data_IF_821642920679
#
_entry.id   IF_821642920679
#
_cell.length_a   1.000
_cell.length_b   1.000
_cell.length_c   1.000
_cell.angle_alpha   90.00
_cell.angle_beta   90.00
_cell.angle_gamma   90.00
#
_symmetry.space_group_name_H-M   'P 1'
#
loop_
_entity.id
_entity.type
_entity.pdbx_description
1 polymer ?
#
# COMPACT_ATOMS: atom_id res chain seq x y z
N UNK A 1 15.09 -8.66 -12.62
CA UNK A 1 14.46 -8.63 -12.49
C UNK A 1 13.08 -8.44 -12.85
N UNK A 2 11.88 -8.98 -13.41
CA UNK A 2 10.46 -8.49 -14.54
C UNK A 2 9.77 -7.66 -14.14
N UNK A 3 9.88 -6.28 -14.74
CA UNK A 3 8.78 -5.31 -13.79
C UNK A 3 7.17 -6.15 -14.53
N UNK A 4 6.33 -5.66 -12.84
CA UNK A 4 5.04 -6.24 -12.88
C UNK A 4 4.41 -5.18 -13.13
N UNK A 5 4.42 -3.65 -12.82
CA UNK A 5 3.80 -2.60 -12.99
C UNK A 5 4.96 -1.60 -13.59
N UNK A 6 4.82 -1.06 -14.86
CA UNK A 6 5.45 0.22 -15.01
C UNK A 6 4.47 1.68 -15.65
N UNK A 7 4.79 2.81 -14.69
CA UNK A 7 3.80 4.12 -14.83
C UNK A 7 5.39 4.88 -15.96
N UNK A 8 4.68 5.26 -16.77
CA UNK A 8 5.58 6.37 -17.38
C UNK A 8 4.27 7.54 -17.61
N UNK A 9 5.29 8.76 -17.70
CA UNK A 9 5.03 9.73 -17.93
C UNK A 9 3.63 10.82 -17.25
N UNK A 10 3.12 9.81 -15.81
CA UNK A 10 1.81 10.05 -15.76
C UNK A 10 1.77 11.61 -14.96
N UNK A 11 0.73 12.13 -15.61
CA UNK A 11 0.38 13.78 -15.13
C UNK A 11 -1.11 13.36 -14.66
N UNK A 12 -2.06 13.88 -13.44
CA UNK A 12 -3.29 14.66 -13.59
C UNK A 12 -3.81 15.18 -12.62
N UNK A 13 -4.88 15.97 -13.65
CA UNK A 13 -5.29 17.32 -11.95
C UNK A 13 -6.73 16.58 -12.14
N UNK A 14 -7.39 17.80 -11.24
CA UNK A 14 -8.53 17.96 -10.78
C UNK A 14 -9.25 18.93 -10.87
N UNK A 15 -10.10 18.39 -12.09
CA UNK A 15 -11.14 19.47 -12.41
C UNK A 15 -12.67 20.43 -11.93
N UNK A 16 -12.65 21.52 -11.16
CA UNK A 16 -14.08 21.99 -10.30
C UNK A 16 -14.22 22.91 -11.53
N UNK A 17 -15.15 23.46 -10.87
CA UNK A 17 -15.79 25.23 -11.18
C UNK A 17 -15.20 26.28 -11.28
N UNK A 18 -14.41 26.18 -10.31
CA UNK A 18 -13.26 27.12 -9.58
C UNK A 18 -11.89 27.45 -10.27
N UNK A 19 -11.95 25.84 -11.32
CA UNK A 19 -10.40 25.85 -12.23
C UNK A 19 -9.77 24.46 -12.21
N UNK A 20 -8.37 24.27 -12.34
CA UNK A 20 -7.83 23.21 -12.41
C UNK A 20 -6.87 23.06 -11.78
N UNK A 21 -6.75 21.72 -10.59
CA UNK A 21 -5.80 21.82 -9.86
C UNK A 21 -4.54 20.50 -10.37
N UNK A 22 -3.47 20.65 -10.34
CA UNK A 22 -2.71 19.34 -10.66
C UNK A 22 -2.61 18.95 -9.55
N UNK A 23 -2.41 17.49 -9.80
CA UNK A 23 -2.48 16.60 -8.67
C UNK A 23 -0.50 15.90 -8.60
N UNK A 24 -0.64 15.14 -9.71
CA UNK A 24 0.58 14.94 -10.03
C UNK A 24 1.38 15.07 -11.56
N UNK A 25 2.62 15.15 -11.83
CA UNK A 25 3.01 15.79 -13.05
C UNK A 25 4.53 14.61 -13.06
N UNK A 26 4.04 14.10 -14.34
CA UNK A 26 5.82 13.64 -15.14
C UNK A 26 6.56 12.38 -14.04
N UNK A 27 4.78 11.43 -13.41
CA UNK A 27 5.11 10.62 -12.10
C UNK A 27 5.67 9.31 -13.71
N UNK A 28 6.97 8.73 -13.53
CA UNK A 28 7.18 7.50 -13.70
C UNK A 28 8.32 6.60 -12.74
N UNK A 29 8.22 5.49 -12.43
CA UNK A 29 8.76 4.38 -11.59
C UNK A 29 8.27 2.99 -12.39
N UNK A 30 9.10 2.05 -11.52
CA UNK A 30 8.51 0.60 -12.32
C UNK A 30 7.95 0.29 -10.47
N UNK A 31 7.85 -1.55 -10.76
CA UNK A 31 7.47 -2.26 -9.41
C UNK A 31 7.86 -3.91 -9.90
N UNK A 32 8.90 -4.17 -9.49
CA UNK A 32 9.22 -5.54 -9.76
C UNK A 32 7.97 -6.58 -8.97
N UNK A 33 8.04 -7.81 -9.84
CA UNK A 33 7.54 -8.82 -9.12
C UNK A 33 8.11 -9.33 -7.97
N UNK A 34 6.85 -9.25 -6.85
CA UNK A 34 7.31 -9.50 -5.41
C UNK A 34 8.12 -8.72 -4.68
N UNK A 35 8.19 -7.03 -5.16
CA UNK A 35 8.43 -5.96 -4.34
C UNK A 35 7.89 -5.65 -3.62
N UNK A 36 8.20 -4.92 -2.41
CA UNK A 36 7.72 -4.57 -1.44
C UNK A 36 8.04 -3.18 -1.76
N UNK A 37 6.99 -2.01 -2.24
CA UNK A 37 7.38 -0.91 -2.45
C UNK A 37 6.66 0.29 -1.62
N UNK A 38 7.68 1.39 -0.89
CA UNK A 38 7.14 2.45 -0.26
C UNK A 38 6.58 3.86 -0.86
N UNK A 39 5.97 4.48 -0.71
CA UNK A 39 5.36 5.10 -1.08
C UNK A 39 5.29 6.18 -0.25
N UNK A 40 6.52 7.45 0.22
CA UNK A 40 6.32 8.99 0.78
C UNK A 40 6.22 9.96 0.19
N UNK A 41 5.71 10.96 1.09
CA UNK A 41 5.89 12.60 0.89
C UNK A 41 4.65 13.27 1.39
N UNK A 42 4.67 15.04 1.53
CA UNK A 42 4.13 15.96 2.38
C UNK A 42 2.34 15.40 2.13
N UNK A 43 1.75 15.26 3.27
CA UNK A 43 0.29 15.11 3.10
C UNK A 43 -0.45 15.73 2.50
N UNK A 44 -1.38 15.39 1.57
CA UNK A 44 -2.23 16.18 0.04
C UNK A 44 -1.48 16.43 -1.31
N UNK A 45 0.31 15.75 -1.40
CA UNK A 45 0.89 15.71 -2.58
C UNK A 45 0.21 15.39 -3.52
N UNK A 46 -0.66 14.49 -3.16
CA UNK A 46 -1.40 13.23 -4.06
C UNK A 46 -0.98 11.40 -4.54
N UNK A 47 -0.40 11.26 -3.08
CA UNK A 47 0.00 9.98 -2.85
C UNK A 47 -1.26 9.33 -3.45
N UNK A 48 -2.48 9.33 -3.07
CA UNK A 48 -3.76 8.39 -2.71
C UNK A 48 -4.27 8.29 -3.83
N UNK A 49 -4.11 9.55 -4.93
CA UNK A 49 -4.50 10.20 -6.29
C UNK A 49 -3.48 8.95 -7.18
N UNK A 50 -2.25 9.20 -6.97
CA UNK A 50 -1.59 7.78 -7.71
C UNK A 50 -2.03 6.31 -7.20
N UNK A 51 -2.40 6.18 -6.22
CA UNK A 51 -3.20 4.89 -6.00
C UNK A 51 -4.48 4.79 -6.69
N UNK A 52 -4.89 5.32 -6.35
CA UNK A 52 -6.50 5.55 -7.62
C UNK A 52 -5.99 5.32 -9.22
N UNK A 53 -5.39 5.95 -9.45
CA UNK A 53 -5.10 5.65 -11.09
C UNK A 53 -4.27 4.54 -11.19
N UNK A 54 -3.22 3.60 -10.12
CA UNK A 54 -3.05 2.52 -10.52
C UNK A 54 -4.13 1.70 -10.31
N UNK A 55 -4.99 1.75 -9.37
CA UNK A 55 -5.85 0.82 -9.23
C UNK A 55 -7.29 1.01 -10.61
N UNK A 56 -6.99 1.66 -11.38
CA UNK A 56 -7.92 2.03 -11.97
C UNK A 56 -9.10 2.89 -12.13
N UNK A 57 -8.87 3.39 -11.21
CA UNK A 57 -10.07 4.34 -10.28
C UNK A 57 -10.20 5.73 -11.30
N UNK A 58 -8.79 6.19 -11.41
CA UNK A 58 -8.85 7.69 -11.89
C UNK A 58 -8.08 7.06 -13.59
N UNK A 59 -8.14 7.81 -14.55
CA UNK A 59 -7.41 7.75 -15.37
C UNK A 59 -6.69 9.27 -15.44
N UNK A 60 -5.50 8.59 -15.76
CA UNK A 60 -4.25 9.48 -16.04
C UNK A 60 -4.73 10.54 -17.23
N UNK A 61 -4.36 11.80 -17.25
CA UNK A 61 -4.27 12.79 -18.11
C UNK A 61 -3.59 12.55 -19.42
N UNK A 62 -2.14 12.40 -18.60
CA UNK A 62 -0.83 12.21 -20.01
C UNK A 62 -0.51 11.11 -19.11
N UNK A 63 0.47 9.84 -19.93
CA UNK A 63 1.16 8.85 -19.60
C UNK A 63 0.34 7.87 -19.67
N UNK A 64 1.42 6.13 -19.59
CA UNK A 64 0.47 5.33 -19.78
C UNK A 64 0.93 4.47 -18.36
N UNK A 65 0.08 3.28 -18.42
CA UNK A 65 0.31 2.52 -16.99
C UNK A 65 0.33 1.38 -17.81
N UNK A 66 1.34 0.18 -17.46
CA UNK A 66 1.86 -1.05 -18.00
C UNK A 66 1.84 -2.00 -16.98
N UNK A 67 0.97 -3.27 -17.43
CA UNK A 67 1.05 -4.62 -16.64
C UNK A 67 1.54 -5.46 -16.84
N UNK A 68 2.91 -6.19 -16.47
CA UNK A 68 3.09 -6.94 -17.59
C UNK A 68 3.75 -7.05 -19.10
N UNK A 69 4.05 -5.72 -19.50
CA UNK A 69 4.62 -4.93 -20.39
C UNK A 69 3.76 -4.68 -21.47
N UNK A 70 2.15 -4.63 -20.96
CA UNK A 70 0.57 -4.42 -21.62
C UNK A 70 0.44 -3.37 -21.25
N UNK A 71 0.15 -2.67 -21.87
CA UNK A 71 -0.83 -1.26 -21.88
C UNK A 71 -1.96 -1.07 -21.43
N UNK A 72 -1.97 -1.06 -19.88
CA UNK A 72 -3.60 -1.00 -19.35
C UNK A 72 -4.18 0.25 -19.08
N UNK A 73 -3.74 1.59 -19.74
CA UNK A 73 -4.07 2.94 -19.29
C UNK A 73 -5.67 3.08 -20.47
N UNK A 74 -6.44 3.13 -18.85
CA UNK A 74 -7.79 3.30 -19.38
C UNK A 74 -8.64 1.71 -19.58
N UNK A 75 -8.00 0.55 -19.24
CA UNK A 75 -8.79 -0.48 -19.67
C UNK A 75 -9.31 -0.52 -18.27
N UNK A 76 -10.70 -1.63 -18.03
CA UNK A 76 -11.46 -1.85 -17.09
C UNK A 76 -10.44 -2.64 -16.06
N UNK A 77 -9.97 -1.87 -14.10
CA UNK A 77 -9.72 -2.69 -13.59
C UNK A 77 -9.64 -4.06 -13.61
N UNK A 78 -10.61 -4.74 -13.96
CA UNK A 78 -10.79 -6.34 -13.52
C UNK A 78 -10.27 -6.87 -14.75
N UNK A 79 -10.21 -6.29 -16.21
CA UNK A 79 -9.38 -7.92 -17.19
C UNK A 79 -8.24 -7.85 -17.49
N UNK A 80 -7.30 -6.67 -16.73
CA UNK A 80 -5.85 -6.68 -17.05
C UNK A 80 -4.96 -6.84 -15.75
N UNK A 81 -5.71 -6.47 -14.35
CA UNK A 81 -4.43 -7.37 -12.98
C UNK A 81 -5.25 -6.98 -12.20
N UNK A 82 -5.67 -8.13 -11.80
CA UNK A 82 -6.08 -8.34 -9.64
C UNK A 82 -5.51 -7.26 -9.13
N UNK A 83 -6.07 -6.56 -8.67
CA UNK A 83 -5.80 -5.39 -7.63
C UNK A 83 -6.28 -5.67 -6.74
N UNK A 84 -5.56 -5.83 -5.16
CA UNK A 84 -6.59 -5.95 -3.77
C UNK A 84 -6.03 -4.29 -3.20
N UNK A 85 -6.42 -3.35 -2.60
CA UNK A 85 -6.85 -2.21 -2.42
C UNK A 85 -7.29 -2.42 -0.89
N UNK A 86 -6.60 -1.77 -0.21
CA UNK A 86 -7.05 -1.54 1.25
C UNK A 86 -6.41 -0.19 1.52
N UNK A 87 -8.00 0.49 2.12
CA UNK A 87 -8.35 2.03 2.23
C UNK A 87 -7.86 2.28 3.77
N UNK A 88 -7.35 3.33 4.16
CA UNK A 88 -6.79 3.98 5.15
C UNK A 88 -7.79 3.23 6.19
N UNK A 89 -9.37 3.10 6.16
CA UNK A 89 -9.73 2.93 7.21
C UNK A 89 -10.51 0.95 7.34
N UNK A 90 -10.33 0.21 7.86
CA UNK A 90 -10.88 -1.12 7.43
C UNK A 90 -12.15 -1.17 6.54
N UNK A 91 -13.37 -0.50 6.95
CA UNK A 91 -14.22 -0.55 5.83
C UNK A 91 -15.57 -1.91 6.17
N UNK A 92 -15.00 -2.29 7.31
CA UNK A 92 -15.35 -3.73 7.52
C UNK A 92 -17.01 -3.63 7.70
N UNK A 93 -18.06 -4.16 7.23
CA UNK A 93 -19.72 -4.18 7.26
C UNK A 93 -19.63 -4.80 8.54
N UNK A 94 -20.35 -4.03 9.71
CA UNK A 94 -20.58 -4.10 11.06
C UNK A 94 -21.82 -5.55 11.15
N UNK A 95 -22.65 -5.49 10.55
CA UNK A 95 -23.79 -5.98 10.33
C UNK A 95 -23.04 -7.94 9.96
N UNK A 96 -21.99 -7.73 9.73
CA UNK A 96 -21.17 -8.98 8.95
C UNK A 96 -20.73 -9.71 9.72
N UNK A 97 -20.10 -11.04 10.11
CA UNK A 97 -18.72 -11.31 11.15
C UNK A 97 -18.07 -11.10 10.43
N UNK A 98 -16.95 -11.68 10.73
CA UNK A 98 -15.37 -11.50 10.65
C UNK A 98 -15.55 -12.62 8.88
N UNK A 99 -15.38 -13.47 8.89
CA UNK A 99 -15.64 -14.66 7.89
C UNK A 99 -16.68 -13.88 6.91
N UNK A 100 -17.57 -13.37 6.93
CA UNK A 100 -18.18 -13.27 6.23
C UNK A 100 -17.62 -11.62 5.46
N UNK A 101 -17.10 -10.73 6.08
CA UNK A 101 -15.87 -9.78 5.76
C UNK A 101 -15.36 -10.56 4.59
N UNK A 102 -14.04 -11.16 5.04
CA UNK A 102 -13.13 -11.85 4.33
C UNK A 102 -13.39 -12.50 2.94
N UNK A 103 -14.86 -13.10 3.13
CA UNK A 103 -14.89 -14.16 1.98
C UNK A 103 -16.10 -12.67 0.96
N UNK A 104 -16.38 -11.71 1.24
CA UNK A 104 -17.37 -10.82 0.32
C UNK A 104 -16.57 -10.62 -1.08
N UNK A 105 -15.61 -10.97 -1.16
CA UNK A 105 -15.11 -10.42 -2.52
C UNK A 105 -14.94 -11.53 -3.65
N UNK A 106 -14.80 -12.71 -2.71
CA UNK A 106 -15.15 -14.15 -3.73
C UNK A 106 -16.33 -14.17 -4.02
N UNK A 107 -17.32 -14.06 -2.76
CA UNK A 107 -19.24 -14.12 -3.22
C UNK A 107 -19.12 -12.91 -4.41
N UNK A 108 -18.74 -11.43 -4.70
CA UNK A 108 -18.87 -10.96 -5.18
C UNK A 108 -18.29 -11.26 -7.05
N UNK A 109 -17.34 -11.86 -6.90
CA UNK A 109 -16.88 -12.84 -7.94
C UNK A 109 -17.60 -13.80 -8.65
N UNK A 110 -18.42 -14.40 -7.78
CA UNK A 110 -18.93 -15.60 -7.81
C UNK A 110 -18.07 -16.72 -7.29
N UNK A 111 -16.82 -17.04 -6.69
CA UNK A 111 -15.66 -17.14 -6.77
C UNK A 111 -15.31 -18.26 -5.42
N UNK A 112 -16.45 -18.75 -4.62
CA UNK A 112 -16.72 -18.68 -3.35
C UNK A 112 -16.35 -20.20 -3.72
N UNK A 113 -15.43 -20.84 -4.01
CA UNK A 113 -15.20 -22.28 -4.86
C UNK A 113 -14.44 -22.98 -2.74
N UNK A 114 -15.35 -24.59 -2.65
CA UNK A 114 -14.30 -25.08 -1.59
C UNK A 114 -12.98 -24.24 -1.24
N UNK A 115 -11.85 -24.26 -2.12
CA UNK A 115 -10.17 -24.36 -2.49
C UNK A 115 -10.28 -23.04 -1.71
N UNK A 116 -11.36 -21.91 -2.09
CA UNK A 116 -11.24 -20.72 -1.59
C UNK A 116 -11.17 -20.44 -0.26
N UNK A 117 -12.66 -21.09 0.41
CA UNK A 117 -13.09 -21.03 1.59
C UNK A 117 -12.02 -21.58 2.46
N UNK A 118 -11.10 -22.86 1.92
CA UNK A 118 -10.28 -23.32 2.86
C UNK A 118 -8.82 -22.61 2.88
N UNK A 119 -8.74 -21.54 1.83
CA UNK A 119 -7.39 -20.92 1.75
C UNK A 119 -8.11 -19.33 3.08
N UNK A 120 -8.97 -19.22 2.79
CA UNK A 120 -9.75 -18.09 3.71
C UNK A 120 -9.10 -18.78 4.99
N UNK A 121 -9.85 -19.66 5.46
CA UNK A 121 -9.33 -20.36 6.59
C UNK A 121 -8.13 -20.60 7.32
N UNK A 122 -7.54 -20.65 5.99
CA UNK A 122 -6.08 -21.00 6.43
C UNK A 122 -5.45 -19.07 6.83
N UNK A 123 -5.78 -18.30 5.50
CA UNK A 123 -5.13 -16.81 6.35
C UNK A 123 -6.00 -16.56 7.73
N UNK A 124 -7.08 -16.78 8.21
CA UNK A 124 -7.92 -16.54 9.24
C UNK A 124 -6.61 -16.72 10.61
N UNK A 125 -6.27 -18.55 10.17
CA UNK A 125 -5.19 -18.49 11.69
C UNK A 125 -3.97 -18.54 11.29
N UNK A 126 -2.96 -17.86 10.27
CA UNK A 126 -2.01 -17.31 9.63
C UNK A 126 -2.13 -15.96 10.33
N UNK A 127 -2.95 -15.30 10.84
CA UNK A 127 -3.22 -13.87 10.99
C UNK A 127 -3.77 -13.96 12.31
N UNK A 128 -3.71 -15.24 13.19
CA UNK A 128 -4.19 -15.27 14.52
C UNK A 128 -5.98 -14.61 14.57
N UNK A 129 -6.68 -14.83 13.46
CA UNK A 129 -8.58 -14.38 13.50
C UNK A 129 -9.05 -15.39 13.83
N UNK A 130 -8.51 -16.61 13.50
CA UNK A 130 -9.72 -17.70 13.39
C UNK A 130 -10.76 -17.91 14.77
N UNK A 131 -10.49 -18.06 15.95
CA UNK A 131 -11.28 -18.07 16.75
C UNK A 131 -12.13 -16.87 16.79
N UNK A 132 -11.90 -15.40 15.89
CA UNK A 132 -13.12 -14.24 16.07
C UNK A 132 -13.49 -14.75 14.63
N UNK A 133 -13.70 -15.71 13.68
CA UNK A 133 -13.94 -15.48 12.40
C UNK A 133 -15.91 -15.60 12.60
N UNK A 134 -16.70 -15.58 13.35
CA UNK A 134 -17.83 -16.06 13.52
C UNK A 134 -18.21 -14.13 14.48
N UNK A 135 -17.16 -13.99 15.25
CA UNK A 135 -17.09 -11.93 15.22
C UNK A 135 -17.47 -11.26 14.66
N UNK A 136 -18.48 -9.82 14.84
CA UNK A 136 -18.57 -8.89 14.43
C UNK A 136 -17.59 -8.21 14.57
N UNK A 137 -16.84 -6.77 13.80
CA UNK A 137 -16.15 -5.97 13.75
C UNK A 137 -16.16 -5.24 15.10
N UNK A 138 -16.89 -4.97 15.94
CA UNK A 138 -17.54 -4.11 17.09
C UNK A 138 -16.72 -4.62 17.86
N UNK A 139 -16.77 -5.94 17.83
CA UNK A 139 -16.03 -6.94 18.81
C UNK A 139 -14.86 -7.25 18.62
N UNK A 140 -14.39 -6.41 18.26
CA UNK A 140 -12.79 -6.77 17.85
C UNK A 140 -11.85 -5.53 18.10
N UNK A 141 -10.61 -5.71 18.42
CA UNK A 141 -9.42 -4.58 18.82
C UNK A 141 -9.14 -4.03 17.19
N UNK A 142 -8.69 -2.75 17.31
CA UNK A 142 -8.22 -2.16 16.22
C UNK A 142 -7.83 -2.39 14.66
N UNK A 143 -6.20 -3.35 16.06
CA UNK A 143 -5.10 -4.37 15.16
C UNK A 143 -6.21 -5.49 14.64
N UNK A 144 -7.11 -5.78 15.04
CA UNK A 144 -7.46 -7.18 14.37
C UNK A 144 -8.71 -6.71 13.64
N UNK A 145 -9.15 -6.10 13.09
CA UNK A 145 -10.05 -5.48 12.63
C UNK A 145 -8.99 -4.93 11.41
N UNK A 146 -7.60 -4.61 11.21
CA UNK A 146 -6.95 -4.11 10.11
C UNK A 146 -6.22 -5.16 9.65
N UNK A 147 -6.01 -6.44 10.23
CA UNK A 147 -5.67 -7.80 9.72
C UNK A 147 -6.95 -8.35 9.24
N UNK A 148 -7.88 -8.03 9.81
CA UNK A 148 -9.34 -8.57 9.26
C UNK A 148 -9.68 -7.93 7.50
N UNK A 149 -9.29 -6.55 7.31
CA UNK A 149 -9.46 -6.34 6.25
C UNK A 149 -7.99 -6.59 5.19
N UNK A 150 -7.25 -6.44 5.72
CA UNK A 150 -5.68 -7.10 4.76
C UNK A 150 -6.45 -8.63 4.41
N UNK A 151 -6.73 -9.56 5.64
CA UNK A 151 -7.12 -11.14 4.82
C UNK A 151 -8.35 -10.77 3.52
N UNK A 152 -9.24 -9.94 4.04
CA UNK A 152 -10.27 -10.09 3.02
C UNK A 152 -9.81 -8.74 1.38
N UNK A 153 -8.78 -8.43 1.52
CA UNK A 153 -7.74 -8.08 0.38
C UNK A 153 -7.55 -9.19 -0.46
N UNK A 154 -6.33 -10.33 0.42
CA UNK A 154 -5.75 -11.19 -0.09
C UNK A 154 -6.78 -12.22 -0.13
N UNK A 155 -8.22 -12.35 0.39
CA UNK A 155 -8.86 -13.63 -0.32
C UNK A 155 -9.34 -14.15 -1.43
N UNK A 156 -9.44 -12.85 -2.44
CA UNK A 156 -8.85 -12.80 -3.72
C UNK A 156 -8.68 -13.06 -4.36
N UNK A 157 -6.93 -13.58 -4.17
CA UNK A 157 -5.46 -13.60 -4.43
C UNK A 157 -5.13 -12.45 -5.98
N UNK A 158 -4.55 -11.45 -5.02
CA UNK A 158 -4.77 -10.20 -5.86
C UNK A 158 -2.94 -10.46 -6.38
N UNK A 159 -2.53 -9.99 -7.75
CA UNK A 159 -1.80 -9.69 -8.10
C UNK A 159 -0.85 -8.19 -7.45
N UNK A 160 -1.21 -7.25 -6.85
CA UNK A 160 -1.13 -6.47 -6.51
C UNK A 160 -1.72 -6.03 -5.26
N UNK A 161 -1.11 -5.58 -4.22
CA UNK A 161 -1.90 -5.12 -2.86
C UNK A 161 -1.40 -3.29 -2.70
N UNK A 162 -2.29 -3.12 -3.22
CA UNK A 162 -2.33 -1.50 -2.53
C UNK A 162 -2.35 -0.85 -1.39
N UNK A 163 -1.76 -0.48 -0.55
CA UNK A 163 -2.15 -0.52 0.68
C UNK A 163 -1.92 1.44 1.01
N UNK A 164 -3.17 2.28 1.52
CA UNK A 164 -3.27 3.48 1.37
C UNK A 164 -3.17 3.84 3.22
N UNK A 165 -2.19 3.84 3.95
CA UNK A 165 -1.90 4.51 5.45
C UNK A 165 -2.32 3.49 6.50
N UNK A 166 -2.60 2.11 6.05
CA UNK A 166 -3.34 1.40 6.32
C UNK A 166 -2.76 0.88 8.21
N UNK A 167 -1.82 1.71 8.31
CA UNK A 167 -1.43 1.46 10.17
C UNK A 167 -2.33 2.76 10.70
N UNK A 168 -2.65 3.73 10.02
CA UNK A 168 -2.65 5.35 10.62
C UNK A 168 -3.66 5.30 11.54
N UNK A 169 -4.26 4.25 12.00
CA UNK A 169 -5.46 4.34 13.24
C UNK A 169 -5.28 3.52 14.06
N UNK A 170 -4.26 2.91 14.04
CA UNK A 170 -3.42 2.43 15.40
C UNK A 170 -2.64 3.40 16.55
N UNK A 171 -2.50 2.59 17.64
CA UNK A 171 -1.83 3.40 18.40
C UNK A 171 -0.41 2.83 18.25
N UNK A 172 0.84 3.64 18.77
CA UNK A 172 2.14 3.06 18.11
C UNK A 172 2.55 1.76 18.23
N UNK A 173 2.33 1.10 19.51
CA UNK A 173 3.05 -0.04 19.93
C UNK A 173 2.29 -0.98 18.84
N UNK A 174 0.85 -0.98 19.22
CA UNK A 174 -0.35 -2.04 18.07
C UNK A 174 0.57 -1.80 16.59
N UNK A 175 1.16 -0.79 16.21
CA UNK A 175 0.98 -0.09 14.95
C UNK A 175 2.15 -0.82 14.46
N UNK A 176 3.57 -0.96 15.07
CA UNK A 176 4.95 -1.88 14.78
C UNK A 176 4.48 -3.28 15.14
N UNK A 177 3.78 -3.52 15.74
CA UNK A 177 3.38 -5.26 15.60
C UNK A 177 2.61 -5.76 14.37
N UNK A 178 1.51 -5.01 14.17
CA UNK A 178 0.98 -5.27 13.40
C UNK A 178 1.15 -5.04 11.87
N UNK A 179 2.22 -3.65 11.50
CA UNK A 179 2.91 -3.59 10.23
C UNK A 179 3.87 -4.81 9.83
N UNK A 180 4.55 -5.12 11.22
CA UNK A 180 5.56 -6.10 11.14
C UNK A 180 5.11 -7.45 10.32
N UNK A 181 4.27 -7.86 11.08
CA UNK A 181 3.21 -9.06 11.08
C UNK A 181 2.93 -9.19 9.50
N UNK A 182 2.03 -8.34 9.00
CA UNK A 182 1.42 -7.51 7.85
C UNK A 182 2.88 -7.91 6.72
N UNK A 183 3.65 -6.94 6.88
CA UNK A 183 4.90 -7.26 5.82
C UNK A 183 5.29 -8.72 5.98
N UNK A 184 5.81 -9.41 6.58
CA UNK A 184 5.82 -10.20 7.02
C UNK A 184 5.27 -11.47 6.16
N UNK A 185 4.12 -11.46 6.14
CA UNK A 185 2.97 -12.66 5.02
C UNK A 185 3.13 -11.74 3.64
N UNK A 186 2.83 -10.57 3.77
CA UNK A 186 3.25 -10.11 1.99
C UNK A 186 4.81 -10.82 1.51
N UNK A 187 5.81 -10.83 2.53
CA UNK A 187 6.87 -11.22 1.59
C UNK A 187 6.96 -12.90 1.77
N UNK A 188 6.32 -13.84 2.64
CA UNK A 188 6.25 -15.04 2.79
C UNK A 188 4.98 -15.75 1.53
N UNK A 189 4.46 -14.66 1.58
CA UNK A 189 3.67 -15.38 0.00
C UNK A 189 3.90 -14.74 -1.34
N UNK A 190 5.28 -13.81 -1.29
CA UNK A 190 5.61 -12.94 -2.24
C UNK A 190 5.15 -12.68 -3.27
N UNK A 191 3.92 -11.75 -2.90
CA UNK A 191 3.02 -10.60 -3.19
C UNK A 191 3.29 -9.36 -3.52
N UNK A 192 3.47 -8.60 -4.38
CA UNK A 192 3.67 -7.71 -4.66
C UNK A 192 2.92 -6.55 -3.67
N UNK A 193 3.58 -5.73 -3.31
CA UNK A 193 2.80 -4.54 -2.88
C UNK A 193 3.78 -2.87 -3.20
N UNK A 194 1.98 -1.82 -3.05
CA UNK A 194 3.01 -0.33 -3.03
C UNK A 194 2.01 -0.46 -1.36
N UNK A 195 3.39 0.61 -0.47
CA UNK A 195 2.61 1.08 0.42
C UNK A 195 2.56 2.52 0.66
N UNK A 196 1.30 3.38 0.67
CA UNK A 196 1.37 4.50 0.98
C UNK A 196 1.65 4.94 2.26
N UNK A 197 2.73 5.72 2.93
CA UNK A 197 2.52 5.65 4.56
C UNK A 197 3.20 7.30 4.66
N UNK A 198 2.80 7.93 5.77
CA UNK A 198 3.71 9.42 6.24
C UNK A 198 4.58 9.06 6.98
N UNK A 199 4.68 7.95 7.37
CA UNK A 199 5.44 7.47 8.65
C UNK A 199 7.09 7.22 8.06
N UNK A 200 7.85 7.27 8.28
CA UNK A 200 9.75 7.28 6.97
C UNK A 200 9.81 5.82 8.13
N UNK A 201 9.47 5.38 9.41
CA UNK A 201 9.63 4.31 10.28
C UNK A 201 9.16 3.32 9.54
N UNK A 202 7.98 3.41 9.47
CA UNK A 202 7.02 2.05 8.61
C UNK A 202 7.57 2.09 6.92
N UNK A 203 7.65 2.85 6.29
CA UNK A 203 8.43 3.01 4.69
C UNK A 203 9.62 2.65 4.65
N UNK A 204 10.55 2.47 6.09
CA UNK A 204 12.21 2.21 5.98
C UNK A 204 12.08 0.54 6.34
N UNK A 205 11.28 0.51 7.48
CA UNK A 205 11.31 -1.16 8.40
C UNK A 205 10.60 -2.40 7.32
N UNK A 206 9.61 -1.69 6.32
CA UNK A 206 8.66 -2.80 5.65
C UNK A 206 9.13 -2.85 3.93
N UNK A 207 9.06 -1.74 3.61
CA UNK A 207 10.06 -1.47 2.06
C UNK A 207 11.19 -2.25 1.45
N UNK A 208 10.92 -2.77 0.63
CA UNK A 208 12.19 -3.29 -0.10
C UNK A 208 13.12 -1.76 -1.38
N UNK A 209 11.92 -0.69 -1.56
CA UNK A 209 12.64 0.34 -1.94
C UNK A 209 11.58 1.34 -1.38
N UNK A 210 12.06 2.39 -1.29
CA UNK A 210 11.03 3.95 -1.02
C UNK A 210 11.27 4.54 -2.38
N UNK A 211 10.04 5.19 -2.58
CA UNK A 211 9.79 6.56 -3.39
C UNK A 211 9.63 7.71 -2.56
N UNK A 212 10.00 8.78 -2.83
CA UNK A 212 9.81 9.82 -2.43
C UNK A 212 9.31 10.81 -3.12
N UNK A 213 7.88 11.17 -3.11
CA UNK A 213 7.19 12.44 -3.91
C UNK A 213 7.63 13.91 -3.02
N UNK A 214 7.20 15.01 -4.06
CA UNK A 214 7.47 16.12 -3.33
C UNK A 214 6.39 16.49 -3.47
N UNK A 215 6.45 18.30 -3.16
CA UNK A 215 4.68 18.74 -2.98
C UNK A 215 3.95 18.95 -4.21
N UNK A 216 2.57 19.26 -4.20
CA UNK A 216 1.37 19.26 -5.08
C UNK A 216 2.17 20.44 -6.36
N UNK A 217 2.18 19.96 -7.62
CA UNK A 217 1.50 18.70 -7.93
C UNK A 217 3.51 17.91 -8.00
N UNK A 218 3.05 16.51 -7.55
CA UNK A 218 3.68 15.56 -7.03
C UNK A 218 4.66 15.22 -8.38
N UNK A 219 6.13 14.92 -7.90
CA UNK A 219 6.96 14.44 -8.52
C UNK A 219 7.97 13.70 -7.78
N UNK A 220 8.50 12.82 -8.56
CA UNK A 220 9.47 11.70 -7.94
C UNK A 220 10.79 12.59 -7.60
N UNK A 221 10.90 12.72 -6.45
CA UNK A 221 12.33 13.21 -5.93
C UNK A 221 13.33 12.19 -5.72
N UNK A 222 13.33 11.17 -5.13
CA UNK A 222 14.11 10.20 -5.05
C UNK A 222 13.62 9.15 -4.84
N UNK A 223 14.70 8.34 -5.41
CA UNK A 223 14.05 6.35 -5.56
C UNK A 223 15.44 5.86 -4.47
N UNK A 224 15.27 5.47 -2.98
CA UNK A 224 16.14 4.43 -2.37
C UNK A 224 15.99 2.94 -2.44
N UNK A 225 16.76 2.18 -2.61
CA UNK A 225 16.90 0.61 -2.48
C UNK A 225 17.25 0.75 -0.66
N UNK A 226 16.68 -0.21 0.11
CA UNK A 226 16.62 -0.71 1.76
C UNK A 226 17.32 -1.88 1.78
N UNK A 227 18.34 -1.74 2.21
CA UNK A 227 18.92 -3.34 2.63
C UNK A 227 19.71 -3.23 3.91
N UNK A 228 19.49 -4.26 4.53
CA UNK A 228 19.96 -4.40 5.92
C UNK A 228 20.71 -5.79 6.17
N UNK A 229 21.64 -5.90 6.60
CA UNK A 229 22.52 -6.72 7.24
C UNK A 229 21.93 -8.11 8.03
N UNK A 230 20.75 -7.09 8.89
CA UNK A 230 20.13 -8.53 9.63
C UNK A 230 18.55 -8.48 8.73
N UNK A 231 17.99 -9.68 9.44
CA UNK A 231 16.73 -10.37 8.68
C UNK A 231 16.23 -9.30 9.55
N UNK A 232 14.32 -9.24 8.37
CA UNK A 232 13.54 -7.98 8.86
C UNK A 232 12.24 -8.74 9.70
N UNK A 233 12.77 -9.42 10.58
CA UNK A 233 11.65 -10.19 11.10
C UNK A 233 10.98 -9.26 12.25
N UNK A 234 12.32 -8.48 12.91
CA UNK A 234 11.80 -7.37 14.64
C UNK A 234 11.71 -6.20 13.77
N UNK A 235 11.21 -5.57 13.96
CA UNK A 235 11.14 -3.68 13.63
C UNK A 235 12.21 -3.32 14.63
N UNK A 236 12.60 -3.93 15.77
CA UNK A 236 13.01 -2.97 16.64
C UNK A 236 14.65 -3.57 16.55
N UNK A 237 14.71 -4.62 15.71
CA UNK A 237 16.06 -4.88 15.62
C UNK A 237 16.39 -4.00 14.47
N UNK A 238 15.91 -3.96 13.78
CA UNK A 238 16.02 -3.00 12.12
C UNK A 238 16.52 -1.69 12.51
N UNK A 239 15.50 -1.10 13.20
CA UNK A 239 16.02 0.61 13.78
C UNK A 239 17.10 0.51 14.84
N UNK A 240 17.29 -0.36 15.36
CA UNK A 240 18.77 -0.61 16.28
C UNK A 240 20.19 -0.31 15.20
N UNK A 241 20.08 -0.35 13.95
CA UNK A 241 21.07 -0.57 13.11
C UNK A 241 21.24 0.86 12.69
N UNK A 242 22.88 0.75 12.36
CA UNK A 242 22.95 1.59 11.56
C UNK A 242 22.88 2.32 9.92
N UNK A 243 22.53 1.24 9.15
CA UNK A 243 21.79 1.47 8.14
C UNK A 243 20.36 1.85 8.16
N UNK A 244 19.37 1.55 9.73
CA UNK A 244 18.22 2.76 9.54
C UNK A 244 18.68 3.84 10.16
N UNK A 245 19.54 4.21 10.23
CA UNK A 245 19.79 5.77 10.89
C UNK A 245 20.41 6.55 9.67
N UNK A 246 21.14 5.81 9.12
CA UNK A 246 21.57 6.74 7.63
C UNK A 246 20.50 6.65 6.79
N UNK A 247 19.54 5.82 6.65
CA UNK A 247 18.27 6.03 5.35
C UNK A 247 17.05 7.36 6.41
N UNK A 248 17.00 7.08 7.78
CA UNK A 248 15.81 8.04 7.91
C UNK A 248 16.86 9.11 8.03
N UNK A 249 18.11 9.75 8.09
CA UNK A 249 18.36 10.52 8.07
C UNK A 249 18.59 11.31 6.42
N UNK A 250 19.17 10.66 5.91
CA UNK A 250 18.83 10.96 4.30
C UNK A 250 17.00 11.53 3.74
N UNK A 251 16.37 10.14 4.33
CA UNK A 251 14.92 10.38 3.30
C UNK A 251 13.98 11.89 3.99
N UNK A 252 14.26 11.95 5.45
CA UNK A 252 14.17 12.72 6.39
C UNK A 252 14.62 14.84 5.76
N UNK A 253 15.55 14.31 5.42
CA UNK A 253 16.59 15.45 4.94
C UNK A 253 16.25 15.86 3.16
N UNK A 254 15.50 14.92 2.54
CA UNK A 254 14.80 14.90 1.13
C UNK A 254 13.56 15.16 1.43
N UNK A 255 12.53 15.00 2.55
CA UNK A 255 11.55 15.56 2.56
C UNK A 255 11.50 17.00 3.23
N UNK A 256 12.35 17.16 4.30
CA UNK A 256 11.97 18.94 4.62
C UNK A 256 13.04 20.06 3.85
N UNK A 257 14.14 19.35 2.88
CA UNK A 257 14.76 20.18 2.30
C UNK A 257 13.81 21.34 1.57
N UNK A 258 12.61 20.69 1.16
CA UNK A 258 11.34 21.61 0.41
C UNK A 258 10.77 22.61 1.24
N UNK A 259 11.15 22.63 2.88
CA UNK A 259 9.94 23.17 3.38
C UNK A 259 11.35 24.82 3.98
N UNK A 260 12.45 24.55 3.43
CA UNK A 260 13.51 25.78 3.56
C UNK A 260 13.41 26.77 2.09
N UNK A 261 13.08 26.31 1.37
CA UNK A 261 12.98 27.30 0.18
C UNK A 261 12.17 28.49 0.05
N UNK A 262 11.09 28.69 1.36
CA UNK A 262 10.13 29.65 1.35
C UNK A 262 10.34 30.23 2.57
N UNK A 263 10.75 30.03 3.62
CA UNK A 263 10.94 31.12 4.68
C UNK A 263 12.28 32.15 4.16
N UNK A 264 12.46 32.29 3.49
CA UNK A 264 13.93 33.59 3.05
C UNK A 264 13.23 34.31 1.43
N UNK A 265 11.88 34.57 1.69
CA UNK A 265 11.53 36.23 1.17
C UNK A 265 10.56 36.83 1.73
#
# INVERSE_FOLDING_TARGET
MQSLLSLQDISYAYHNLKGETPALSHISFEVSQGEFLAIVGPSGCGKSTLLSIIAGLLKPEEGNLYYNGNCITGCEPNDAMKIGYMLQRDHLFEWRTIYQNVILGLELNHSLTQQNRDYVLQLLKDYELYAFKDKKPSELSGGMRQRAALIRTMATHPDLLLLDEPFSALDSQTRLNVSADIAHIIRKTNKTAILITHDLSEAITLADRVLVLSKRPATVKCEMPIQFSVERHNPMEVRNTAEYQLYFKHLWEVLTNEQSVFQST
#
